data_IF_616632430655
#
_entry.id   IF_616632430655
#
_cell.length_a   1.000
_cell.length_b   1.000
_cell.length_c   1.000
_cell.angle_alpha   90.00
_cell.angle_beta   90.00
_cell.angle_gamma   90.00
#
_symmetry.space_group_name_H-M   'P 1'
#
loop_
_entity.id
_entity.type
_entity.pdbx_description
1 polymer ?
#
# COMPACT_ATOMS: atom_id res chain seq x y z
N UNK A 1 -12.73 2.12 -12.85
CA UNK A 1 -12.09 1.93 -11.84
C UNK A 1 -10.59 3.01 -12.05
N UNK A 2 -10.65 4.13 -10.83
CA UNK A 2 -9.25 5.31 -11.15
C UNK A 2 -8.00 4.23 -10.45
N UNK A 3 -7.19 4.81 -10.50
CA UNK A 3 -5.69 4.28 -10.31
C UNK A 3 -5.60 4.39 -8.90
N UNK A 4 -6.04 5.25 -7.80
CA UNK A 4 -6.13 5.03 -6.72
C UNK A 4 -7.26 3.68 -6.19
N UNK A 5 -8.29 3.43 -6.80
CA UNK A 5 -9.27 2.44 -6.42
C UNK A 5 -8.86 1.17 -6.84
N UNK A 6 -7.99 0.84 -7.79
CA UNK A 6 -6.96 -0.18 -8.29
C UNK A 6 -6.05 -0.22 -7.19
N UNK A 7 -4.89 0.78 -6.90
CA UNK A 7 -4.04 0.83 -5.83
C UNK A 7 -5.19 0.21 -4.47
N UNK A 8 -5.97 1.04 -3.81
CA UNK A 8 -6.96 0.27 -2.62
C UNK A 8 -7.33 -1.32 -2.62
N UNK A 9 -7.69 -2.07 -3.64
CA UNK A 9 -8.00 -3.45 -3.91
C UNK A 9 -6.74 -3.72 -3.99
N UNK A 10 -5.82 -3.55 -4.79
CA UNK A 10 -4.83 -4.88 -4.55
C UNK A 10 -3.75 -4.56 -3.14
N UNK A 11 -3.51 -3.07 -2.30
CA UNK A 11 -3.48 -3.23 -1.18
C UNK A 11 -4.31 -4.40 0.02
N UNK A 12 -5.59 -3.60 -0.24
CA UNK A 12 -6.20 -4.48 0.56
C UNK A 12 -6.45 -6.31 0.59
N UNK A 13 -6.03 -6.73 -0.98
CA UNK A 13 -6.11 -8.15 -1.25
C UNK A 13 -4.59 -8.57 -0.56
N UNK A 14 -3.72 -8.12 -0.75
CA UNK A 14 -2.11 -8.43 -0.55
C UNK A 14 -1.99 -8.01 1.00
N UNK A 15 -2.38 -7.35 1.84
CA UNK A 15 -1.89 -7.17 2.71
C UNK A 15 -3.46 -6.31 3.73
N UNK A 16 -4.14 -7.19 3.88
CA UNK A 16 -5.45 -7.09 4.63
C UNK A 16 -5.46 -6.49 5.82
N UNK A 17 -4.09 -6.96 6.68
CA UNK A 17 -4.07 -5.73 7.88
C UNK A 17 -3.66 -4.84 8.02
N UNK A 18 -2.86 -4.22 6.66
CA UNK A 18 -2.44 -3.22 6.59
C UNK A 18 -3.34 -1.92 5.63
N UNK A 19 -4.73 -2.83 5.33
CA UNK A 19 -5.23 -2.29 4.00
C UNK A 19 -5.82 -0.53 4.43
N UNK A 20 -6.65 -0.44 5.85
CA UNK A 20 -6.69 0.81 6.28
C UNK A 20 -5.75 2.06 6.47
N UNK A 21 -4.36 1.39 6.85
CA UNK A 21 -3.52 2.47 6.65
C UNK A 21 -2.98 2.78 5.41
N UNK A 22 -3.04 1.60 4.29
CA UNK A 22 -2.49 2.07 2.92
C UNK A 22 -3.36 2.98 2.18
N UNK A 23 -4.65 2.91 3.03
CA UNK A 23 -5.93 3.22 1.74
C UNK A 23 -5.57 4.61 1.03
N UNK A 24 -5.72 4.81 0.20
CA UNK A 24 -5.36 6.34 -0.60
C UNK A 24 -6.89 6.59 -1.16
N UNK A 25 -6.94 8.22 -1.16
CA UNK A 25 -8.29 8.83 -1.42
C UNK A 25 -8.94 8.34 -2.62
N UNK A 26 -9.74 7.41 -2.86
CA UNK A 26 -10.15 7.27 -4.39
C UNK A 26 -9.99 8.31 -5.80
N UNK A 27 -10.19 9.24 -5.28
CA UNK A 27 -10.10 10.84 -6.36
C UNK A 27 -8.62 11.26 -6.77
N UNK A 28 -7.51 10.07 -6.32
CA UNK A 28 -6.55 10.59 -6.44
C UNK A 28 -6.05 9.83 -7.76
N UNK A 29 -6.05 10.19 -8.99
CA UNK A 29 -5.65 9.92 -10.56
C UNK A 29 -4.04 10.10 -10.71
N UNK A 30 -3.70 10.49 -10.02
CA UNK A 30 -1.95 10.22 -10.34
C UNK A 30 -1.04 9.38 -9.29
N UNK A 31 -0.45 8.94 -9.98
CA UNK A 31 0.73 7.61 -9.38
C UNK A 31 1.74 8.53 -9.04
N UNK A 32 2.40 9.18 -8.86
CA UNK A 32 3.12 9.66 -8.05
C UNK A 32 2.31 9.95 -7.06
N UNK A 33 1.52 10.62 -7.03
CA UNK A 33 0.51 11.59 -5.35
C UNK A 33 0.34 9.86 -4.35
N UNK A 34 -0.07 9.33 -5.02
CA UNK A 34 -0.18 7.69 -4.53
C UNK A 34 0.75 7.30 -3.54
N UNK A 35 2.22 7.25 -4.87
CA UNK A 35 3.37 6.95 -4.34
C UNK A 35 3.94 7.72 -2.73
N UNK A 36 4.04 9.11 -2.99
CA UNK A 36 4.27 10.05 -1.90
C UNK A 36 3.57 10.06 -0.97
N UNK A 37 2.21 9.57 -0.70
CA UNK A 37 1.12 9.25 0.20
C UNK A 37 1.90 7.87 1.12
N UNK A 38 1.98 7.05 0.33
CA UNK A 38 2.43 5.64 0.90
C UNK A 38 4.00 5.84 1.56
N UNK A 39 4.53 6.95 0.81
CA UNK A 39 6.15 6.82 1.26
C UNK A 39 6.03 7.42 2.93
N UNK A 40 5.52 8.21 2.62
CA UNK A 40 5.19 9.18 3.94
C UNK A 40 4.93 8.19 5.08
N UNK A 41 3.82 7.54 4.83
CA UNK A 41 2.93 6.64 5.13
C UNK A 41 4.20 5.40 6.25
N UNK A 42 5.16 4.95 5.01
CA UNK A 42 5.71 3.98 5.68
C UNK A 42 7.53 4.67 6.18
N UNK A 43 7.15 5.92 6.09
CA UNK A 43 8.57 6.58 6.30
C UNK A 43 8.62 6.69 7.91
N UNK A 44 8.08 6.18 8.68
CA UNK A 44 7.95 6.65 9.93
C UNK A 44 8.37 4.97 10.35
N UNK A 45 8.42 3.78 9.88
CA UNK A 45 9.05 2.47 10.65
C UNK A 45 9.21 1.42 9.81
N UNK A 46 8.38 1.32 9.02
CA UNK A 46 7.57 -0.42 8.53
C UNK A 46 7.19 -0.97 7.38
N UNK A 47 7.32 0.21 6.36
CA UNK A 47 6.57 -0.42 5.19
C UNK A 47 7.25 -1.30 4.23
N UNK A 48 8.77 -1.21 3.92
CA UNK A 48 9.85 -1.77 3.52
C UNK A 48 10.06 -3.33 4.46
N UNK A 49 10.28 -3.14 5.62
CA UNK A 49 10.35 -4.41 6.46
C UNK A 49 8.90 -5.27 6.57
N UNK A 50 7.47 -4.71 5.98
CA UNK A 50 6.44 -5.75 6.27
C UNK A 50 6.25 -5.94 5.09
N UNK A 51 6.28 -6.04 3.94
CA UNK A 51 6.84 -6.02 2.50
C UNK A 51 7.47 -7.00 2.20
N UNK A 52 8.97 -7.24 3.10
CA UNK A 52 9.71 -8.15 2.72
C UNK A 52 9.30 -8.89 4.19
N UNK A 53 9.03 -8.88 4.92
CA UNK A 53 8.49 -9.91 5.87
C UNK A 53 7.32 -10.93 5.30
N UNK A 54 6.53 -9.92 4.55
CA UNK A 54 5.07 -10.84 3.58
C UNK A 54 5.99 -12.00 2.14
N UNK A 55 6.77 -11.08 1.69
CA UNK A 55 7.22 -11.89 0.44
C UNK A 55 7.97 -12.86 1.39
N UNK A 56 9.17 -13.31 2.55
CA UNK A 56 9.57 -13.84 2.70
C UNK A 56 8.58 -14.89 3.40
N UNK A 57 7.15 -15.16 3.73
CA UNK A 57 6.70 -15.56 4.43
C UNK A 57 5.55 -16.50 3.87
N UNK A 58 5.29 -16.14 2.10
CA UNK A 58 4.91 -16.37 1.05
C UNK A 58 5.74 -17.71 0.43
N UNK A 59 7.28 -17.57 0.62
CA UNK A 59 8.17 -19.05 0.11
C UNK A 59 8.52 -20.28 0.68
N UNK A 60 7.16 -20.24 1.92
CA UNK A 60 7.26 -21.26 2.50
C UNK A 60 6.06 -22.21 2.17
#
# INVERSE_FOLDING_TARGET
>A
MTLAEHYNAEAKLRMPHMADDLAVDPAIDNAGHIDEIVFRRSEYLGGMAAVLLALISEQK
#
